data_IF_656952769552
#
_entry.id   IF_656952769552
#
_cell.length_a   1.000
_cell.length_b   1.000
_cell.length_c   1.000
_cell.angle_alpha   90.00
_cell.angle_beta   90.00
_cell.angle_gamma   90.00
#
_symmetry.space_group_name_H-M   'P 1'
#
loop_
_entity.id
_entity.type
_entity.pdbx_description
1 polymer ?
#
# COMPACT_ATOMS: atom_id res chain seq x y z
N UNK A 1 67.34 15.44 19.91
CA UNK A 1 66.17 14.66 21.07
C UNK A 1 65.10 15.95 20.60
N UNK A 2 64.08 15.22 19.85
CA UNK A 2 62.64 15.86 19.90
C UNK A 2 62.67 16.75 19.51
N UNK A 3 61.60 17.11 19.12
CA UNK A 3 60.74 16.23 18.60
C UNK A 3 59.30 17.40 17.77
N UNK A 4 58.88 17.01 16.75
CA UNK A 4 58.13 17.40 15.74
C UNK A 4 56.59 17.93 16.04
N UNK A 5 55.93 18.91 15.76
CA UNK A 5 54.95 19.22 16.06
C UNK A 5 53.67 18.87 15.43
N UNK A 6 52.89 17.71 15.54
CA UNK A 6 51.69 16.79 14.42
C UNK A 6 50.47 17.96 15.28
N UNK A 7 49.78 17.88 13.82
CA UNK A 7 48.26 18.38 14.21
C UNK A 7 47.55 17.85 15.09
N UNK A 8 46.86 17.93 16.06
CA UNK A 8 45.50 17.50 16.65
C UNK A 8 44.24 18.08 16.14
N UNK A 9 43.64 17.49 15.30
CA UNK A 9 42.70 17.51 14.82
C UNK A 9 42.05 16.52 14.40
N UNK A 10 41.42 15.76 15.43
CA UNK A 10 40.94 14.34 14.84
C UNK A 10 40.38 13.44 16.40
N UNK A 11 39.89 14.61 17.25
CA UNK A 11 38.90 13.50 18.43
C UNK A 11 37.83 14.51 19.06
N UNK A 12 37.26 14.88 18.45
CA UNK A 12 35.86 15.70 18.71
C UNK A 12 34.68 15.41 18.25
N UNK A 13 34.52 14.19 17.61
CA UNK A 13 33.48 13.71 16.62
C UNK A 13 32.89 12.07 17.22
N UNK A 14 33.49 11.58 18.08
CA UNK A 14 32.98 10.49 18.60
C UNK A 14 32.27 9.85 20.28
N UNK A 15 32.10 11.27 20.70
CA UNK A 15 31.07 11.61 22.10
C UNK A 15 29.63 11.79 22.20
N UNK A 16 28.90 11.95 20.74
CA UNK A 16 27.97 12.50 20.70
C UNK A 16 26.27 11.29 20.85
N UNK A 17 27.23 10.01 20.48
CA UNK A 17 26.48 8.65 20.45
C UNK A 17 25.46 7.81 22.08
N UNK A 18 26.05 8.78 22.86
CA UNK A 18 25.87 8.16 24.06
C UNK A 18 25.02 8.85 25.48
N UNK A 19 24.81 10.27 24.62
CA UNK A 19 24.32 11.20 25.59
C UNK A 19 22.82 12.16 25.10
N UNK A 20 22.20 11.33 23.59
CA UNK A 20 20.92 12.12 23.65
C UNK A 20 19.87 11.42 24.11
N UNK A 21 20.09 10.68 25.25
CA UNK A 21 18.79 10.37 25.83
C UNK A 21 18.40 11.27 27.54
N UNK A 22 17.42 12.71 26.99
CA UNK A 22 17.21 13.43 27.80
C UNK A 22 16.42 14.73 27.03
N UNK A 23 16.97 14.87 25.80
CA UNK A 23 16.21 16.13 25.27
C UNK A 23 14.54 15.93 24.90
N UNK A 24 13.57 15.46 25.61
CA UNK A 24 12.28 15.47 25.06
C UNK A 24 11.84 17.27 25.04
N UNK A 25 11.04 17.67 23.11
CA UNK A 25 11.20 18.61 23.47
C UNK A 25 10.51 19.44 21.73
N UNK A 26 9.31 19.86 21.22
CA UNK A 26 9.26 19.77 19.89
C UNK A 26 10.57 20.45 19.38
N UNK A 27 11.09 21.62 19.93
CA UNK A 27 12.30 22.26 19.11
C UNK A 27 13.17 21.14 18.95
N UNK A 28 13.46 19.68 19.43
CA UNK A 28 14.83 18.73 18.61
C UNK A 28 13.87 18.12 17.55
N UNK A 29 12.99 18.22 17.26
CA UNK A 29 11.91 17.57 15.87
C UNK A 29 11.92 18.90 14.92
N UNK A 30 11.50 20.19 15.56
CA UNK A 30 11.99 20.99 14.58
C UNK A 30 13.07 21.55 13.82
N UNK A 31 14.24 21.54 14.81
CA UNK A 31 15.79 21.27 14.03
C UNK A 31 15.94 19.62 13.38
N UNK A 32 15.31 18.65 13.34
CA UNK A 32 15.80 17.49 12.60
C UNK A 32 15.55 17.16 11.56
N UNK A 33 16.77 17.57 10.76
CA UNK A 33 17.12 17.61 8.97
C UNK A 33 16.02 16.23 8.52
N UNK A 34 15.62 15.32 8.90
CA UNK A 34 14.65 14.27 8.48
C UNK A 34 13.68 14.34 8.52
N UNK A 35 13.32 15.28 9.87
CA UNK A 35 11.35 15.71 10.31
C UNK A 35 11.54 16.72 9.06
N UNK A 36 12.27 17.63 8.98
CA UNK A 36 12.38 18.81 8.13
C UNK A 36 11.86 18.10 6.76
N UNK A 37 12.94 17.28 5.92
CA UNK A 37 12.15 16.75 4.93
C UNK A 37 11.13 15.83 4.91
N UNK A 38 10.92 15.31 5.46
CA UNK A 38 9.67 14.40 5.65
C UNK A 38 8.26 15.44 5.55
N UNK A 39 8.32 16.42 6.17
CA UNK A 39 7.50 17.54 6.58
C UNK A 39 7.15 18.24 5.31
N UNK A 40 8.49 18.48 4.59
CA UNK A 40 8.14 19.66 3.40
C UNK A 40 7.79 17.92 2.37
N UNK A 41 8.14 16.98 2.21
CA UNK A 41 7.35 16.33 1.45
C UNK A 41 5.50 15.70 1.48
N UNK A 42 5.34 16.32 2.54
CA UNK A 42 4.03 16.28 3.16
C UNK A 42 3.06 17.73 2.72
N UNK A 43 3.89 18.22 2.62
CA UNK A 43 3.78 19.78 1.60
C UNK A 43 3.07 19.67 0.30
N UNK A 44 3.76 17.98 -0.25
CA UNK A 44 3.35 18.73 -2.01
C UNK A 44 1.94 17.74 -2.15
N UNK A 45 1.11 18.11 -2.21
CA UNK A 45 -0.58 17.79 -2.73
C UNK A 45 -0.19 17.28 -3.80
N UNK A 46 -0.50 15.28 -3.89
CA UNK A 46 -0.56 14.64 -4.77
C UNK A 46 -1.79 13.91 -4.72
N UNK A 47 -2.91 14.58 -4.25
CA UNK A 47 -3.92 14.04 -3.95
C UNK A 47 -5.04 13.91 -5.26
N UNK A 48 -5.94 12.88 -5.29
CA UNK A 48 -6.85 12.15 -5.97
C UNK A 48 -7.97 13.32 -6.61
N UNK A 49 -8.75 13.34 -7.64
CA UNK A 49 -8.56 12.43 -8.46
C UNK A 49 -7.79 13.06 -9.65
N UNK A 50 -6.90 14.07 -9.78
CA UNK A 50 -6.05 14.43 -10.92
C UNK A 50 -4.35 14.77 -10.13
N UNK A 51 -4.00 14.54 -9.12
CA UNK A 51 -2.67 14.17 -8.87
C UNK A 51 -1.77 14.79 -9.43
N UNK A 52 -1.40 16.21 -9.59
CA UNK A 52 0.09 16.81 -9.94
C UNK A 52 1.46 16.22 -9.28
N UNK A 53 1.93 15.59 -9.63
CA UNK A 53 3.08 14.59 -9.95
C UNK A 53 4.39 15.27 -10.20
N UNK A 54 4.59 16.41 -10.98
CA UNK A 54 5.68 17.31 -11.06
C UNK A 54 6.54 17.66 -9.68
N UNK A 55 5.87 18.52 -9.13
CA UNK A 55 6.53 18.80 -7.46
C UNK A 55 7.17 17.47 -6.88
N UNK A 56 6.33 16.56 -6.53
CA UNK A 56 6.97 15.47 -6.40
C UNK A 56 8.08 14.75 -6.71
N UNK A 57 7.87 14.18 -8.07
CA UNK A 57 9.31 13.98 -8.68
C UNK A 57 10.37 15.13 -8.42
N UNK A 58 10.31 16.78 -8.73
CA UNK A 58 11.52 17.35 -8.69
C UNK A 58 11.71 17.09 -7.41
N UNK A 59 11.33 17.29 -6.10
CA UNK A 59 11.26 17.32 -4.86
C UNK A 59 12.46 15.84 -4.11
N UNK A 60 12.02 14.46 -5.03
CA UNK A 60 12.46 13.27 -4.67
C UNK A 60 14.03 13.32 -5.69
N UNK A 61 13.78 13.68 -6.44
CA UNK A 61 14.99 13.94 -7.42
C UNK A 61 15.74 14.66 -6.44
N UNK A 62 16.10 15.63 -6.44
CA UNK A 62 16.14 16.64 -5.76
C UNK A 62 16.70 15.32 -4.47
N UNK A 63 16.53 14.96 -3.59
CA UNK A 63 16.97 14.14 -2.57
C UNK A 63 17.68 13.19 -2.98
N UNK A 64 17.41 12.18 -4.06
CA UNK A 64 18.30 11.51 -4.94
C UNK A 64 19.73 12.15 -4.58
N UNK A 65 19.97 13.47 -5.63
CA UNK A 65 20.84 13.95 -6.31
C UNK A 65 21.83 14.11 -4.69
N UNK A 66 20.64 14.76 -3.73
CA UNK A 66 21.80 14.59 -2.29
C UNK A 66 22.58 13.55 -1.52
N UNK A 67 22.25 12.42 -1.76
CA UNK A 67 22.46 10.71 -1.27
C UNK A 67 23.40 11.02 -2.20
N UNK A 68 23.32 11.03 -3.96
CA UNK A 68 24.72 10.35 -4.56
C UNK A 68 23.34 9.23 -5.42
N UNK A 69 22.29 9.08 -5.45
CA UNK A 69 21.56 7.66 -6.13
C UNK A 69 21.35 8.24 -7.66
N UNK A 70 21.26 7.46 -8.40
CA UNK A 70 21.40 7.18 -9.68
C UNK A 70 19.33 7.48 -10.44
N UNK A 71 19.09 8.14 -11.08
CA UNK A 71 17.36 8.07 -11.21
C UNK A 71 17.15 8.78 -12.98
N UNK A 72 16.06 7.58 -13.08
CA UNK A 72 15.51 7.33 -14.03
C UNK A 72 13.77 7.99 -13.67
N UNK A 73 13.16 8.46 -14.50
CA UNK A 73 11.43 8.35 -14.67
C UNK A 73 11.11 7.52 -16.18
N UNK A 74 10.06 6.92 -15.84
CA UNK A 74 9.22 6.17 -16.56
C UNK A 74 7.93 7.14 -17.01
N UNK A 75 7.39 6.73 -17.95
CA UNK A 75 5.80 7.08 -18.13
C UNK A 75 5.00 6.57 -19.25
N UNK A 76 4.21 5.43 -18.37
CA UNK A 76 3.57 4.35 -19.49
C UNK A 76 1.99 4.90 -19.68
N UNK A 77 1.82 5.88 -18.98
CA UNK A 77 0.14 6.60 -18.81
C UNK A 77 0.83 8.40 -18.73
N UNK A 78 0.65 9.39 -19.65
CA UNK A 78 0.07 10.07 -19.45
C UNK A 78 0.13 10.98 -18.18
N UNK A 79 1.06 11.77 -17.48
CA UNK A 79 1.04 12.54 -16.47
C UNK A 79 1.02 11.45 -14.76
N UNK A 80 1.34 10.08 -15.21
CA UNK A 80 1.54 9.39 -14.17
C UNK A 80 3.15 8.55 -14.54
N UNK A 81 4.14 9.63 -13.69
CA UNK A 81 5.67 9.00 -13.77
C UNK A 81 5.34 8.58 -12.58
N UNK A 82 6.56 7.33 -13.14
CA UNK A 82 7.55 6.59 -12.14
C UNK A 82 8.62 7.01 -11.92
N UNK A 83 9.57 7.24 -10.59
CA UNK A 83 10.57 7.28 -10.45
C UNK A 83 11.22 6.61 -9.57
N UNK A 84 12.85 5.70 -10.85
CA UNK A 84 13.29 4.84 -10.36
C UNK A 84 14.83 5.31 -9.67
N UNK A 85 14.88 5.24 -8.11
CA UNK A 85 16.09 5.52 -7.87
C UNK A 85 17.12 4.73 -7.76
N UNK A 86 18.41 4.37 -7.83
CA UNK A 86 19.13 3.07 -7.59
C UNK A 86 20.84 3.85 -6.96
N UNK A 87 21.04 3.23 -6.41
CA UNK A 87 21.78 2.39 -5.15
C UNK A 87 22.44 1.42 -6.07
N UNK A 88 24.09 1.47 -6.32
CA UNK A 88 24.67 0.61 -6.72
C UNK A 88 25.18 -0.08 -6.16
N UNK A 89 25.55 -1.69 -6.51
CA UNK A 89 25.74 -3.12 -5.42
C UNK A 89 27.27 -2.65 -5.63
N UNK A 90 27.98 -3.17 -4.65
CA UNK A 90 29.60 -3.58 -5.05
C UNK A 90 30.00 -4.56 -5.78
N UNK A 91 28.99 -5.71 -5.77
CA UNK A 91 29.21 -6.87 -6.49
C UNK A 91 29.92 -6.86 -7.68
N UNK A 92 30.36 -7.36 -8.22
CA UNK A 92 30.71 -7.77 -9.90
C UNK A 92 30.00 -8.69 -10.12
N UNK A 93 29.39 -9.61 -9.43
CA UNK A 93 28.33 -10.38 -9.89
C UNK A 93 26.12 -10.18 -10.11
N UNK A 94 26.26 -10.38 -11.20
CA UNK A 94 24.99 -9.46 -11.17
C UNK A 94 23.68 -10.71 -10.16
N UNK A 95 23.93 -10.15 -8.70
CA UNK A 95 23.37 -10.06 -7.62
C UNK A 95 21.23 -9.37 -8.10
N UNK A 96 20.59 -10.73 -7.86
CA UNK A 96 19.46 -9.95 -7.90
C UNK A 96 18.76 -8.75 -6.57
N UNK A 97 18.44 -7.61 -7.24
CA UNK A 97 18.32 -6.37 -6.36
C UNK A 97 17.12 -6.52 -5.60
N UNK A 98 17.32 -5.70 -4.69
CA UNK A 98 16.14 -5.05 -3.44
C UNK A 98 15.55 -3.92 -4.32
N UNK A 99 14.05 -3.79 -3.95
CA UNK A 99 13.68 -2.94 -4.59
C UNK A 99 12.35 -2.03 -3.25
N UNK A 100 12.56 -0.72 -3.24
CA UNK A 100 12.29 -0.03 -1.76
C UNK A 100 10.68 0.60 -2.35
N UNK A 101 9.78 0.07 -2.54
CA UNK A 101 8.45 0.58 -3.22
C UNK A 101 7.95 2.05 -2.62
N UNK A 102 7.76 3.13 -2.69
CA UNK A 102 6.43 3.88 -2.11
C UNK A 102 5.62 4.39 -2.87
N UNK A 103 4.17 4.74 -2.66
CA UNK A 103 3.18 5.38 -3.99
C UNK A 103 3.84 7.08 -3.21
N UNK A 104 2.88 7.70 -4.40
CA UNK A 104 3.04 8.96 -4.24
C UNK A 104 1.84 9.74 -3.89
N UNK A 105 0.74 9.18 -4.50
CA UNK A 105 -0.40 9.96 -4.42
C UNK A 105 -0.89 9.62 -3.29
N UNK A 106 -1.93 10.64 -2.86
CA UNK A 106 -2.93 10.48 -1.34
C UNK A 106 -4.50 10.54 -1.76
N UNK A 107 -5.22 9.78 -1.02
CA UNK A 107 -6.56 9.98 -1.25
C UNK A 107 -6.86 11.13 -0.65
N UNK A 108 -8.63 11.44 -0.94
CA UNK A 108 -9.11 13.19 -1.42
C UNK A 108 -9.43 13.70 0.36
N UNK A 109 -9.75 14.48 0.71
CA UNK A 109 -9.54 15.54 2.36
C UNK A 109 -11.18 15.77 2.18
N UNK A 110 -11.91 16.20 3.12
CA UNK A 110 -12.71 17.01 3.49
C UNK A 110 -11.66 17.92 4.28
N UNK A 111 -11.19 19.52 4.04
CA UNK A 111 -10.49 20.14 4.64
C UNK A 111 -11.67 20.78 5.64
N UNK A 112 -12.40 21.08 5.94
CA UNK A 112 -13.13 21.88 6.46
C UNK A 112 -13.19 20.85 8.37
N UNK A 113 -13.18 19.69 8.20
CA UNK A 113 -13.28 18.23 8.88
C UNK A 113 -12.03 18.09 9.70
N UNK A 114 -10.26 18.87 9.16
CA UNK A 114 -9.55 18.58 9.53
C UNK A 114 -9.10 19.66 11.13
N UNK A 115 -8.80 19.54 11.84
CA UNK A 115 -7.85 20.39 13.14
C UNK A 115 -7.16 21.24 12.41
N UNK A 116 -5.92 20.97 11.27
CA UNK A 116 -5.15 21.79 10.77
C UNK A 116 -5.39 21.65 9.53
N UNK A 117 -5.10 22.42 8.22
CA UNK A 117 -5.05 21.77 6.76
C UNK A 117 -3.85 20.64 6.21
N UNK A 118 -4.25 19.66 5.68
CA UNK A 118 -3.85 18.69 5.19
C UNK A 118 -2.89 18.37 5.20
N UNK A 119 -2.21 19.89 4.31
CA UNK A 119 -0.84 19.64 3.24
C UNK A 119 0.13 20.94 3.79
N UNK A 120 -0.15 21.09 5.09
CA UNK A 120 0.68 21.89 6.03
C UNK A 120 1.71 21.41 6.81
N UNK A 121 1.27 20.66 6.61
CA UNK A 121 2.41 19.48 7.59
C UNK A 121 2.66 20.15 9.25
N UNK A 122 1.40 20.42 9.99
CA UNK A 122 1.49 21.09 10.80
C UNK A 122 1.81 20.53 12.14
N UNK A 123 2.97 20.86 13.00
CA UNK A 123 3.18 19.47 13.90
C UNK A 123 3.21 20.44 15.19
N UNK A 124 2.40 19.98 16.17
CA UNK A 124 2.20 20.32 17.30
C UNK A 124 2.77 20.41 18.47
N UNK A 125 3.15 20.95 19.88
CA UNK A 125 3.73 20.70 20.70
C UNK A 125 4.57 19.40 21.25
N UNK A 126 3.22 18.66 21.09
CA UNK A 126 3.99 16.71 21.52
C UNK A 126 4.75 16.54 20.04
N UNK A 127 4.70 17.02 18.90
CA UNK A 127 5.77 16.27 17.76
C UNK A 127 4.78 15.84 17.18
N UNK A 128 3.68 15.37 17.13
CA UNK A 128 2.71 14.79 16.11
C UNK A 128 2.05 15.67 14.62
N UNK A 129 2.47 15.67 13.99
CA UNK A 129 2.86 15.94 12.63
C UNK A 129 1.26 15.68 12.11
N UNK A 130 0.58 16.30 11.70
CA UNK A 130 -0.51 16.55 11.16
C UNK A 130 -0.78 16.94 9.62
N UNK A 131 -0.76 15.56 8.48
CA UNK A 131 -0.85 15.87 7.25
C UNK A 131 -1.47 14.53 6.86
N UNK A 132 -1.86 14.39 5.40
CA UNK A 132 -2.52 13.50 4.56
C UNK A 132 -1.10 12.77 3.97
N UNK A 133 -1.11 11.64 3.99
CA UNK A 133 -0.10 10.72 3.61
C UNK A 133 0.95 10.87 5.01
N UNK A 134 1.06 11.43 5.77
CA UNK A 134 1.63 10.59 7.24
C UNK A 134 1.85 9.53 7.36
N UNK A 135 0.75 8.80 7.10
CA UNK A 135 0.85 7.51 7.17
C UNK A 135 0.63 6.11 6.09
N UNK A 136 0.10 7.04 5.06
CA UNK A 136 -0.05 6.33 3.78
C UNK A 136 0.47 7.25 2.87
N UNK A 137 1.40 6.76 1.71
CA UNK A 137 2.68 5.88 2.76
C UNK A 137 3.42 6.70 2.32
N UNK A 138 3.42 8.31 2.31
CA UNK A 138 5.16 9.21 2.15
C UNK A 138 6.13 8.88 3.30
N UNK A 139 5.63 8.64 4.55
CA UNK A 139 6.14 8.51 5.63
C UNK A 139 7.19 7.24 5.00
N UNK A 140 6.81 5.99 4.90
CA UNK A 140 7.71 5.10 4.84
C UNK A 140 8.62 5.17 3.43
N UNK A 141 8.27 5.98 2.36
CA UNK A 141 9.52 6.40 0.95
C UNK A 141 10.33 7.17 2.15
N UNK A 142 9.99 8.08 2.72
CA UNK A 142 11.09 8.80 3.22
C UNK A 142 11.86 8.16 4.24
N UNK A 143 11.57 6.96 4.93
CA UNK A 143 12.53 6.42 6.36
C UNK A 143 13.19 5.49 5.17
N UNK A 144 12.97 5.48 3.89
CA UNK A 144 13.93 4.51 2.68
C UNK A 144 15.23 5.72 2.24
N UNK A 145 14.81 6.47 1.95
CA UNK A 145 16.00 8.22 1.56
C UNK A 145 16.66 8.00 2.87
N UNK A 146 16.20 8.37 4.31
CA UNK A 146 16.92 9.01 5.48
C UNK A 146 18.03 7.31 5.84
N UNK A 147 17.19 6.18 5.58
CA UNK A 147 18.90 4.93 5.70
C UNK A 147 19.18 4.91 5.15
N UNK A 148 19.02 5.52 3.80
CA UNK A 148 20.23 5.34 2.61
C UNK A 148 21.21 6.53 3.24
N UNK A 149 20.85 7.81 3.35
CA UNK A 149 21.79 8.93 3.88
C UNK A 149 22.68 8.55 5.37
N UNK A 150 21.43 7.87 6.03
CA UNK A 150 22.69 7.15 7.41
C UNK A 150 23.29 6.33 7.24
N UNK A 151 23.54 5.15 6.09
CA UNK A 151 24.65 4.21 5.75
C UNK A 151 25.13 4.96 4.60
N UNK A 152 25.39 6.41 3.87
CA UNK A 152 26.24 6.61 3.00
C UNK A 152 27.04 7.78 3.97
N UNK A 153 26.50 8.32 4.64
CA UNK A 153 27.22 9.07 5.95
C UNK A 153 27.98 8.08 6.88
N UNK A 154 27.90 6.76 6.37
CA UNK A 154 28.48 6.22 7.73
C UNK A 154 30.11 5.34 6.53
N UNK A 155 29.91 5.73 5.51
CA UNK A 155 30.40 5.00 4.68
C UNK A 155 30.05 3.41 4.23
N UNK A 156 28.86 3.31 4.56
CA UNK A 156 28.73 1.71 4.26
C UNK A 156 28.05 1.81 2.70
N UNK A 157 28.57 0.73 2.19
CA UNK A 157 27.60 0.55 0.36
C UNK A 157 27.40 -1.07 0.59
N UNK A 158 26.07 -1.24 -0.24
CA UNK A 158 25.47 -2.68 -0.32
C UNK A 158 26.53 -3.16 -1.46
N UNK A 159 26.23 -4.43 -1.28
CA UNK A 159 26.63 -5.98 -2.21
C UNK A 159 25.85 -5.83 -3.53
N UNK A 160 24.82 -5.92 -3.28
CA UNK A 160 23.81 -5.78 -4.14
C UNK A 160 23.01 -4.46 -4.48
N UNK A 161 22.05 -4.64 -5.66
CA UNK A 161 21.45 -3.12 -6.26
C UNK A 161 20.51 -2.88 -5.20
N UNK A 162 20.09 -1.75 -4.88
CA UNK A 162 19.05 -1.30 -3.90
C UNK A 162 18.28 0.11 -4.69
N UNK A 163 16.76 -0.42 -4.98
CA UNK A 163 16.30 0.13 -5.66
C UNK A 163 15.21 1.23 -4.86
N UNK A 164 14.84 2.57 -4.94
CA UNK A 164 13.82 3.24 -4.58
C UNK A 164 12.93 3.01 -5.45
N UNK A 165 12.03 3.02 -5.74
CA UNK A 165 10.84 3.04 -6.69
C UNK A 165 9.67 4.28 -6.41
N UNK A 166 9.31 4.87 -6.64
CA UNK A 166 7.93 6.07 -6.55
C UNK A 166 7.07 6.04 -7.57
N UNK A 167 5.92 5.29 -7.33
CA UNK A 167 5.40 4.68 -8.02
C UNK A 167 4.00 5.64 -7.96
N UNK A 168 2.99 6.41 -9.34
CA UNK A 168 1.41 7.12 -8.84
C UNK A 168 0.41 5.66 -8.74
N UNK A 169 -0.69 6.42 -8.39
CA UNK A 169 -1.87 5.66 -8.84
C UNK A 169 -1.90 4.28 -7.46
N UNK A 170 -1.79 4.41 -7.02
CA UNK A 170 -1.43 3.62 -5.88
C UNK A 170 -3.14 3.16 -5.35
N UNK A 171 -3.63 3.95 -4.44
CA UNK A 171 -4.79 4.59 -3.89
C UNK A 171 -6.02 4.15 -4.96
N UNK A 172 -6.15 4.29 -6.34
CA UNK A 172 -6.70 3.97 -7.04
C UNK A 172 -6.68 2.83 -8.51
N UNK A 173 -6.03 1.61 -7.41
CA UNK A 173 -5.58 0.75 -7.49
C UNK A 173 -4.28 -0.15 -8.87
N UNK A 174 -3.44 1.43 -8.62
CA UNK A 174 -1.99 1.20 -9.00
C UNK A 174 -1.93 0.19 -10.63
N UNK A 175 -2.77 0.48 -11.05
CA UNK A 175 -3.17 -0.16 -12.65
C UNK A 175 -1.83 0.01 -13.62
N UNK A 176 -2.18 1.76 -13.78
CA UNK A 176 -1.41 2.41 -14.87
C UNK A 176 0.04 2.82 -14.78
N UNK A 177 0.48 3.16 -13.47
CA UNK A 177 1.65 3.25 -12.43
C UNK A 177 2.36 1.48 -12.44
N UNK A 178 2.09 0.74 -11.40
CA UNK A 178 3.18 -0.38 -11.10
C UNK A 178 2.47 -1.45 -12.15
N UNK A 179 1.48 -1.39 -12.18
CA UNK A 179 0.43 -2.43 -13.40
C UNK A 179 1.20 -2.03 -14.63
N UNK A 180 1.23 -1.87 -15.03
CA UNK A 180 2.34 -1.17 -16.47
C UNK A 180 3.75 -1.48 -16.61
N UNK A 181 4.44 -1.12 -15.53
CA UNK A 181 5.76 -0.91 -14.90
C UNK A 181 6.41 -2.71 -14.91
N UNK A 182 5.95 -3.49 -13.72
CA UNK A 182 5.92 -4.54 -13.81
C UNK A 182 5.95 -5.47 -14.90
N UNK A 183 5.08 -5.07 -15.87
CA UNK A 183 4.64 -6.11 -17.28
C UNK A 183 6.11 -5.34 -18.17
N UNK A 184 6.71 -4.63 -17.71
CA UNK A 184 7.61 -3.57 -18.70
C UNK A 184 8.81 -4.71 -18.57
N UNK A 185 10.18 -4.34 -19.70
CA UNK A 185 11.57 -4.70 -19.94
C UNK A 185 12.36 -3.92 -18.97
N UNK A 186 11.85 -2.61 -18.41
CA UNK A 186 12.65 -1.92 -17.61
C UNK A 186 12.79 -2.80 -16.07
N UNK A 187 11.66 -2.98 -15.75
CA UNK A 187 11.20 -4.24 -14.42
C UNK A 187 12.17 -5.27 -14.53
N UNK A 188 12.26 -5.79 -15.85
CA UNK A 188 13.31 -6.93 -15.84
C UNK A 188 14.30 -6.71 -15.69
N UNK A 189 15.06 -5.87 -16.26
CA UNK A 189 16.38 -5.34 -16.14
C UNK A 189 16.60 -4.69 -14.57
N UNK A 190 15.76 -5.06 -13.64
CA UNK A 190 15.98 -4.50 -12.14
C UNK A 190 16.34 -6.01 -11.75
N UNK A 191 16.23 -7.10 -12.28
CA UNK A 191 16.46 -8.25 -12.07
C UNK A 191 15.49 -8.43 -10.27
N UNK A 192 14.84 -8.23 -9.92
CA UNK A 192 13.98 -8.01 -8.52
C UNK A 192 14.20 -9.61 -7.77
N UNK A 193 14.94 -9.17 -6.49
CA UNK A 193 14.55 -11.06 -6.01
C UNK A 193 13.56 -10.54 -4.93
N UNK A 194 13.70 -9.30 -4.26
CA UNK A 194 12.44 -8.89 -3.52
C UNK A 194 11.86 -7.16 -3.62
N UNK A 195 10.86 -7.27 -3.08
CA UNK A 195 10.01 -5.56 -3.19
C UNK A 195 9.88 -5.77 -1.78
N UNK A 196 10.06 -4.66 -0.74
CA UNK A 196 9.18 -3.97 0.39
C UNK A 196 8.65 -3.18 0.22
N UNK A 197 7.63 -2.85 0.39
CA UNK A 197 6.02 -2.25 0.17
C UNK A 197 5.50 -1.59 1.77
N UNK A 198 4.75 -0.90 1.72
CA UNK A 198 3.46 -0.56 2.81
C UNK A 198 2.94 -2.06 3.23
N UNK A 199 3.49 -1.30 4.87
CA UNK A 199 2.38 -2.66 5.61
C UNK A 199 1.52 -1.82 6.46
N UNK A 200 1.03 -2.46 7.60
CA UNK A 200 0.35 -1.86 8.94
C UNK A 200 1.19 -1.28 9.62
N UNK A 201 0.35 -0.29 10.91
CA UNK A 201 1.05 0.26 11.63
C UNK A 201 1.04 -0.96 12.85
N UNK A 202 1.98 -0.74 13.84
CA UNK A 202 2.36 -1.82 14.75
C UNK A 202 1.63 -1.18 15.85
N UNK A 203 0.80 -1.77 16.97
CA UNK A 203 0.41 -1.43 18.30
C UNK A 203 1.50 -1.79 19.41
N UNK A 204 2.34 -2.74 19.27
CA UNK A 204 3.03 -2.92 20.30
C UNK A 204 4.51 -3.85 19.68
N UNK A 205 5.33 -4.37 20.47
CA UNK A 205 6.82 -4.29 19.75
C UNK A 205 7.09 -5.83 18.66
N UNK A 206 5.76 -6.15 17.76
CA UNK A 206 5.52 -7.00 17.04
C UNK A 206 5.70 -6.26 15.79
N UNK A 207 6.19 -5.88 14.91
CA UNK A 207 5.69 -5.58 13.46
C UNK A 207 5.06 -6.35 12.55
N UNK A 208 3.80 -5.78 12.41
CA UNK A 208 3.03 -6.28 11.18
C UNK A 208 3.87 -6.57 9.72
N UNK A 209 3.81 -7.58 8.90
CA UNK A 209 4.21 -7.99 7.88
C UNK A 209 3.73 -8.39 6.73
N UNK A 210 2.79 -7.86 5.95
CA UNK A 210 2.40 -8.03 5.00
C UNK A 210 2.78 -8.81 3.96
N UNK A 211 2.70 -10.35 4.03
CA UNK A 211 3.23 -11.20 2.70
C UNK A 211 2.06 -12.15 2.35
N UNK A 212 0.66 -11.49 2.54
CA UNK A 212 -0.50 -12.13 1.62
C UNK A 212 -1.36 -11.07 1.73
N UNK A 213 -2.01 -10.33 0.48
CA UNK A 213 -3.59 -9.76 0.48
C UNK A 213 -4.70 -10.59 -0.10
N UNK A 214 -5.91 -10.14 -0.06
CA UNK A 214 -7.01 -10.19 -0.30
C UNK A 214 -7.55 -9.57 -1.78
N UNK A 215 -7.81 -10.51 -3.00
CA UNK A 215 -8.23 -9.98 -3.64
C UNK A 215 -9.31 -8.84 -3.61
N UNK A 216 -9.67 -7.80 -4.49
CA UNK A 216 -10.84 -6.74 -4.59
C UNK A 216 -11.00 -6.68 -5.56
N UNK A 217 -12.86 -6.42 -5.62
CA UNK A 217 -13.97 -6.92 -6.73
C UNK A 217 -14.83 -6.10 -6.07
N UNK A 218 -14.30 -4.31 -6.85
CA UNK A 218 -15.48 -3.53 -6.86
C UNK A 218 -16.96 -4.28 -8.00
N UNK A 219 -17.78 -4.67 -7.30
CA UNK A 219 -18.62 -5.15 -7.63
C UNK A 219 -19.97 -4.11 -8.09
N UNK A 220 -20.60 -4.24 -8.98
CA UNK A 220 -21.79 -3.40 -9.79
C UNK A 220 -22.46 -4.47 -10.16
N UNK A 221 -23.68 -4.45 -9.81
CA UNK A 221 -25.43 -5.27 -9.74
C UNK A 221 -25.96 -4.36 -10.39
N UNK A 222 -26.87 -4.47 -11.67
CA UNK A 222 -27.84 -3.98 -11.78
C UNK A 222 -29.20 -5.16 -12.25
N UNK A 223 -30.09 -4.22 -11.56
CA UNK A 223 -31.48 -5.14 -12.54
C UNK A 223 -32.29 -4.22 -13.12
N UNK A 224 -32.98 -4.98 -14.04
CA UNK A 224 -33.93 -3.87 -14.91
C UNK A 224 -35.24 -4.85 -15.21
N UNK A 225 -36.09 -3.80 -15.36
CA UNK A 225 -38.11 -4.06 -15.21
C UNK A 225 -38.39 -3.31 -15.72
N UNK A 226 -40.22 -3.42 -16.26
CA UNK A 226 -41.17 -2.40 -16.54
C UNK A 226 -40.72 -1.51 -16.12
N UNK A 227 -41.31 -0.32 -16.39
CA UNK A 227 -42.01 1.14 -14.90
C UNK A 227 -43.31 0.48 -15.17
N UNK A 228 -43.71 1.25 -14.48
CA UNK A 228 -45.20 1.01 -14.09
C UNK A 228 -45.96 2.34 -12.90
N UNK A 229 -47.06 2.10 -13.08
CA UNK A 229 -47.89 2.84 -11.79
C UNK A 229 -47.37 2.44 -10.59
N UNK A 230 -46.90 3.11 -9.26
CA UNK A 230 -46.65 2.72 -7.86
C UNK A 230 -47.60 1.68 -7.40
N UNK A 231 -48.73 1.83 -7.65
CA UNK A 231 -49.75 1.20 -7.40
C UNK A 231 -50.31 -0.21 -7.76
N UNK A 232 -49.66 -0.65 -8.81
CA UNK A 232 -49.89 -1.95 -10.13
C UNK A 232 -48.60 -2.93 -9.02
N UNK A 233 -48.99 -4.16 -8.99
CA UNK A 233 -48.06 -5.35 -8.98
C UNK A 233 -47.20 -5.53 -10.22
N UNK A 234 -46.03 -5.65 -10.52
CA UNK A 234 -45.19 -6.02 -11.40
C UNK A 234 -44.76 -7.42 -11.08
N UNK A 235 -44.97 -8.32 -11.93
CA UNK A 235 -43.46 -9.64 -11.29
C UNK A 235 -42.13 -9.08 -12.03
N UNK A 236 -40.98 -9.43 -11.93
CA UNK A 236 -39.93 -9.24 -11.92
C UNK A 236 -39.65 -8.32 -12.46
N UNK A 237 -40.14 -7.04 -11.43
CA UNK A 237 -39.73 -5.67 -11.93
C UNK A 237 -38.07 -5.68 -11.25
N UNK A 238 -37.76 -4.42 -11.57
CA UNK A 238 -36.03 -4.16 -11.26
C UNK A 238 -35.98 -3.95 -9.70
N UNK A 239 -37.38 -3.31 -8.78
CA UNK A 239 -37.00 -3.28 -7.67
C UNK A 239 -37.04 -4.50 -6.95
N UNK A 240 -37.88 -5.46 -6.56
CA UNK A 240 -38.21 -6.86 -6.32
C UNK A 240 -36.76 -7.64 -6.64
N UNK A 241 -36.35 -7.60 -7.75
CA UNK A 241 -35.02 -8.41 -8.17
C UNK A 241 -34.06 -8.11 -7.01
N UNK A 242 -33.53 -6.69 -7.76
CA UNK A 242 -32.77 -6.22 -6.53
C UNK A 242 -32.98 -6.31 -4.67
N UNK A 243 -33.68 -6.44 -4.44
CA UNK A 243 -33.94 -6.56 -2.96
C UNK A 243 -33.98 -8.34 -3.15
N UNK A 244 -34.65 -8.76 -3.68
CA UNK A 244 -33.77 -10.70 -3.60
C UNK A 244 -32.18 -10.70 -3.62
N UNK A 245 -32.06 -10.39 -4.21
CA UNK A 245 -30.02 -10.05 -4.50
C UNK A 245 -29.31 -9.70 -3.47
N UNK A 246 -29.97 -8.36 -2.85
CA UNK A 246 -29.33 -7.79 -1.51
C UNK A 246 -29.74 -8.49 -0.56
N UNK A 247 -30.87 -9.32 -0.45
CA UNK A 247 -31.14 -10.39 0.76
C UNK A 247 -30.25 -11.43 0.47
N UNK A 248 -30.06 -12.08 -0.17
CA UNK A 248 -28.51 -12.96 -0.51
C UNK A 248 -27.37 -12.92 -0.10
N UNK A 249 -27.31 -11.54 -0.74
CA UNK A 249 -25.58 -10.71 -0.18
C UNK A 249 -25.68 -10.52 1.06
N UNK A 250 -26.68 -10.10 2.28
CA UNK A 250 -26.91 -10.06 3.39
C UNK A 250 -26.78 -11.25 4.44
N UNK A 251 -27.53 -12.50 3.73
CA UNK A 251 -27.20 -13.70 4.20
C UNK A 251 -25.66 -13.79 4.34
N UNK A 252 -25.21 -14.35 3.51
CA UNK A 252 -23.77 -14.73 3.12
C UNK A 252 -22.74 -13.40 3.40
N UNK A 253 -23.36 -12.14 4.03
CA UNK A 253 -22.35 -11.20 4.80
C UNK A 253 -22.63 -11.58 6.23
N UNK A 254 -23.57 -11.84 7.13
CA UNK A 254 -23.93 -11.97 8.15
C UNK A 254 -23.23 -13.37 8.44
N UNK A 255 -22.97 -14.54 7.57
CA UNK A 255 -22.79 -15.67 7.80
C UNK A 255 -20.83 -16.08 7.61
N UNK A 256 -20.28 -14.89 6.79
CA UNK A 256 -19.36 -14.52 6.77
C UNK A 256 -19.02 -13.94 8.63
N UNK A 257 -19.65 -13.19 9.28
CA UNK A 257 -19.35 -11.96 10.12
C UNK A 257 -19.67 -12.80 11.44
N UNK A 258 -20.59 -14.05 11.40
CA UNK A 258 -20.87 -14.96 12.60
C UNK A 258 -19.10 -16.28 12.86
N UNK A 259 -18.45 -16.40 11.72
CA UNK A 259 -17.59 -16.66 12.06
C UNK A 259 -16.42 -16.15 12.39
N UNK A 260 -16.42 -14.41 12.53
CA UNK A 260 -15.43 -13.50 12.94
C UNK A 260 -16.00 -13.28 14.47
N UNK A 261 -17.46 -12.90 14.52
CA UNK A 261 -17.73 -12.86 15.68
C UNK A 261 -17.67 -14.06 16.51
N UNK A 262 -17.23 -15.42 16.33
CA UNK A 262 -17.19 -16.81 17.33
C UNK A 262 -15.89 -16.64 17.60
N UNK A 263 -15.00 -16.17 16.89
CA UNK A 263 -13.54 -16.31 17.11
C UNK A 263 -13.24 -17.69 16.08
N UNK A 264 -14.15 -18.27 15.63
CA UNK A 264 -13.66 -19.11 14.39
C UNK A 264 -12.45 -18.89 13.36
N UNK A 265 -12.68 -17.68 12.80
CA UNK A 265 -11.66 -17.38 11.75
C UNK A 265 -11.65 -15.61 12.09
N UNK A 266 -10.37 -15.21 11.67
CA UNK A 266 -9.83 -14.18 11.69
C UNK A 266 -10.34 -12.83 10.57
N UNK A 267 -11.39 -12.03 10.47
CA UNK A 267 -11.54 -11.07 9.36
C UNK A 267 -10.72 -11.31 8.26
N UNK A 268 -9.52 -11.24 8.01
CA UNK A 268 -8.53 -12.27 7.19
C UNK A 268 -8.65 -12.93 6.21
N UNK A 269 -9.53 -13.71 7.46
CA UNK A 269 -9.44 -15.28 6.65
C UNK A 269 -10.73 -15.26 5.87
N UNK A 270 -11.79 -14.93 5.97
CA UNK A 270 -13.32 -14.52 5.34
C UNK A 270 -13.77 -13.64 4.14
N UNK A 271 -14.22 -14.00 3.68
CA UNK A 271 -15.20 -13.03 2.44
C UNK A 271 -15.62 -11.79 2.89
N UNK A 272 -15.31 -10.48 2.77
CA UNK A 272 -15.93 -9.25 3.01
C UNK A 272 -16.05 -8.70 2.19
N UNK A 273 -17.63 -8.43 2.00
CA UNK A 273 -18.57 -7.43 1.35
C UNK A 273 -19.65 -6.42 2.15
N UNK A 274 -19.43 -5.34 1.68
CA UNK A 274 -20.15 -4.29 1.88
C UNK A 274 -20.98 -3.37 0.99
N UNK A 275 -21.76 -3.36 1.07
CA UNK A 275 -22.59 -1.78 -0.13
C UNK A 275 -22.32 -0.99 0.35
N UNK A 276 -22.21 -0.53 -0.91
CA UNK A 276 -21.08 1.03 -1.04
C UNK A 276 -22.24 2.35 -1.60
N UNK A 277 -23.18 1.56 -2.44
CA UNK A 277 -24.12 2.64 -2.78
C UNK A 277 -25.31 1.79 -3.72
N UNK A 278 -26.52 2.70 -3.29
CA UNK A 278 -27.75 1.67 -4.07
C UNK A 278 -28.62 2.96 -4.89
N UNK A 279 -28.91 3.00 -6.01
CA UNK A 279 -29.72 3.95 -7.07
C UNK A 279 -30.33 3.62 -7.16
N UNK A 280 -31.85 4.18 -6.94
CA UNK A 280 -33.06 4.15 -7.43
C UNK A 280 -33.89 4.62 -7.53
N UNK A 281 -35.30 5.17 -8.12
CA UNK A 281 -36.36 5.26 -8.40
C UNK A 281 -35.85 6.98 -9.57
N UNK A 282 -36.70 7.69 -9.87
CA UNK A 282 -37.04 8.47 -11.37
C UNK A 282 -36.40 9.70 -10.06
N UNK A 283 -35.45 11.16 -10.14
CA UNK A 283 -34.95 11.53 -9.19
C UNK A 283 -36.26 13.63 -9.88
N UNK A 284 -36.54 13.72 -9.00
CA UNK A 284 -37.14 15.41 -9.10
C UNK A 284 -36.30 16.09 -8.53
N UNK A 285 -36.00 17.13 -9.06
CA UNK A 285 -35.27 18.74 -7.93
C UNK A 285 -35.38 18.74 -6.66
N UNK A 286 -36.25 18.07 -5.92
CA UNK A 286 -36.47 18.32 -4.84
C UNK A 286 -36.72 16.87 -3.99
N UNK A 287 -36.76 15.67 -4.65
CA UNK A 287 -36.70 13.99 -4.25
C UNK A 287 -36.76 12.81 -5.50
N UNK A 288 -37.63 12.32 -4.87
CA UNK A 288 -38.23 11.01 -6.20
C UNK A 288 -39.66 10.96 -6.41
N UNK A 289 -40.15 11.00 -7.78
CA UNK A 289 -41.53 10.43 -7.80
C UNK A 289 -41.12 9.54 -7.43
N UNK A 290 -42.51 9.83 -6.33
CA UNK A 290 -43.48 8.56 -5.52
C UNK A 290 -44.69 7.45 -6.21
N UNK A 291 -45.11 7.70 -7.52
CA UNK A 291 -46.16 7.28 -7.72
C UNK A 291 -45.25 6.18 -9.13
N UNK A 292 -44.17 6.22 -9.83
CA UNK A 292 -43.75 5.34 -10.33
C UNK A 292 -42.66 4.39 -10.09
N UNK A 293 -42.40 3.06 -10.77
CA UNK A 293 -41.83 1.84 -10.43
C UNK A 293 -40.60 2.48 -10.99
N UNK A 294 -39.49 2.26 -10.59
CA UNK A 294 -38.23 2.36 -11.30
C UNK A 294 -38.17 1.17 -12.44
N UNK A 295 -37.82 1.57 -13.78
CA UNK A 295 -37.15 0.61 -14.51
C UNK A 295 -35.64 -0.18 -14.44
N UNK A 296 -34.81 0.53 -13.26
CA UNK A 296 -33.25 0.18 -13.67
C UNK A 296 -33.07 0.79 -11.79
N UNK A 297 -32.44 -0.29 -11.20
CA UNK A 297 -31.96 -0.37 -10.21
C UNK A 297 -30.37 -0.80 -9.82
N UNK A 298 -29.63 -0.08 -9.72
CA UNK A 298 -28.03 -0.11 -9.73
C UNK A 298 -27.55 0.05 -8.07
N UNK A 299 -26.93 -1.25 -7.81
CA UNK A 299 -25.72 -1.25 -6.44
C UNK A 299 -24.78 -1.83 -6.47
N UNK A 300 -23.43 -1.28 -5.79
CA UNK A 300 -22.55 -1.21 -5.66
C UNK A 300 -21.73 -1.99 -4.95
N UNK A 301 -20.63 -2.74 -4.41
CA UNK A 301 -20.03 -3.42 -3.60
C UNK A 301 -18.93 -3.85 -3.55
N UNK A 302 -18.31 -3.32 -2.67
CA UNK A 302 -16.65 -3.76 -2.22
C UNK A 302 -16.38 -5.26 -1.75
N UNK A 303 -16.09 -6.13 -2.42
CA UNK A 303 -15.78 -7.42 -2.32
C UNK A 303 -14.18 -7.92 -1.91
N UNK A 304 -14.03 -8.27 -0.41
CA UNK A 304 -12.55 -8.46 -0.26
C UNK A 304 -12.72 -10.21 -0.25
N UNK A 305 -11.91 -10.95 -0.89
CA UNK A 305 -11.59 -12.08 -0.95
C UNK A 305 -10.21 -12.18 -0.42
N UNK A 306 -10.23 -13.45 0.38
CA UNK A 306 -8.99 -14.35 0.63
C UNK A 306 -8.32 -14.78 -0.34
N UNK A 307 -7.05 -15.18 -0.45
CA UNK A 307 -6.50 -15.97 -1.42
C UNK A 307 -6.39 -17.46 -1.61
N UNK A 308 -8.08 -18.06 -1.44
CA UNK A 308 -8.03 -19.39 -1.11
C UNK A 308 -8.13 -20.00 -1.76
N UNK A 309 -7.19 -21.16 -2.51
CA UNK A 309 -7.87 -22.05 -3.76
C UNK A 309 -9.38 -22.43 -4.05
N UNK A 310 -9.69 -22.34 -5.12
CA UNK A 310 -10.99 -21.98 -5.52
C UNK A 310 -11.99 -21.12 -5.43
N UNK A 311 -11.99 -20.26 -3.95
CA UNK A 311 -12.66 -19.22 -3.86
C UNK A 311 -13.12 -18.38 -4.18
N UNK A 312 -12.35 -17.79 -5.46
CA UNK A 312 -12.70 -16.51 -6.65
C UNK A 312 -13.45 -17.06 -7.68
N UNK A 313 -13.17 -18.70 -7.72
CA UNK A 313 -14.37 -19.37 -8.92
C UNK A 313 -15.74 -19.37 -7.72
N UNK A 314 -15.81 -19.65 -6.91
CA UNK A 314 -16.88 -20.22 -5.99
C UNK A 314 -18.04 -18.68 -5.86
N UNK A 315 -16.80 -17.50 -5.53
CA UNK A 315 -17.66 -16.22 -5.50
C UNK A 315 -18.25 -16.00 -7.18
N UNK A 316 -17.26 -15.95 -7.83
CA UNK A 316 -17.84 -15.69 -9.28
C UNK A 316 -19.19 -16.52 -9.88
N UNK A 317 -18.92 -17.94 -9.74
CA UNK A 317 -20.61 -18.65 -9.25
C UNK A 317 -21.54 -18.00 -8.89
N UNK A 318 -21.08 -18.07 -7.26
CA UNK A 318 -22.60 -17.36 -6.42
C UNK A 318 -22.93 -16.16 -7.40
N UNK A 319 -21.91 -14.87 -7.51
CA UNK A 319 -22.64 -13.90 -8.78
C UNK A 319 -23.74 -14.16 -9.20
N UNK A 320 -23.02 -15.04 -10.53
CA UNK A 320 -24.03 -15.69 -11.18
C UNK A 320 -25.24 -15.83 -11.60
N UNK A 321 -25.02 -17.11 -10.29
CA UNK A 321 -26.33 -17.95 -9.89
C UNK A 321 -27.31 -17.14 -8.62
N UNK A 322 -26.81 -16.94 -7.72
CA UNK A 322 -27.71 -16.10 -7.09
C UNK A 322 -27.54 -14.54 -7.02
N UNK A 323 -26.72 -13.75 -6.99
CA UNK A 323 -26.86 -12.33 -7.05
C UNK A 323 -27.40 -11.34 -7.68
N UNK A 324 -26.93 -12.41 -8.92
CA UNK A 324 -27.15 -11.48 -10.52
C UNK A 324 -27.63 -12.50 -11.23
N UNK A 325 -28.49 -13.38 -11.26
CA UNK A 325 -28.37 -14.02 -12.28
C UNK A 325 -29.51 -13.17 -13.28
N UNK A 326 -29.67 -13.92 -14.78
CA UNK A 326 -29.70 -13.69 -15.89
C UNK A 326 -31.48 -13.32 -16.18
N UNK A 327 -31.98 -14.59 -15.20
CA UNK A 327 -33.06 -15.38 -15.34
C UNK A 327 -33.74 -14.39 -14.33
N UNK A 328 -33.56 -13.14 -13.91
CA UNK A 328 -34.10 -12.26 -12.74
C UNK A 328 -33.38 -10.87 -13.39
N UNK A 329 -33.61 -10.94 -14.82
CA UNK A 329 -33.45 -9.20 -15.79
C UNK A 329 -31.84 -8.75 -14.76
N UNK A 330 -30.97 -9.64 -13.88
CA UNK A 330 -29.60 -8.79 -13.64
C UNK A 330 -28.58 -9.02 -14.89
N UNK A 331 -27.96 -8.33 -14.40
CA UNK A 331 -26.29 -8.32 -14.54
C UNK A 331 -25.50 -7.41 -13.82
N UNK A 332 -24.18 -8.07 -14.27
CA UNK A 332 -23.25 -6.90 -13.44
C UNK A 332 -21.97 -7.28 -14.14
N UNK A 333 -20.85 -6.10 -13.41
CA UNK A 333 -19.80 -5.72 -13.85
C UNK A 333 -18.70 -5.47 -13.02
N UNK A 334 -17.29 -5.19 -13.14
CA UNK A 334 -16.73 -4.98 -11.94
C UNK A 334 -15.71 -3.85 -12.56
N UNK A 335 -15.79 -2.60 -11.74
CA UNK A 335 -15.22 -1.74 -11.81
C UNK A 335 -13.92 -1.89 -11.50
N UNK A 336 -13.35 -2.47 -10.39
CA UNK A 336 -11.84 -3.21 -10.38
C UNK A 336 -12.19 -4.46 -10.14
N UNK A 337 -11.58 -5.69 -10.63
CA UNK A 337 -11.08 -7.10 -10.47
C UNK A 337 -9.92 -7.19 -10.79
N UNK A 338 -9.04 -7.50 -9.33
CA UNK A 338 -7.68 -7.94 -9.15
C UNK A 338 -8.23 -9.77 -9.81
N UNK A 339 -6.99 -10.07 -10.88
CA UNK A 339 -7.39 -11.30 -11.25
C UNK A 339 -6.45 -12.13 -10.33
N UNK A 340 -6.94 -13.20 -9.68
CA UNK A 340 -6.34 -14.00 -9.90
C UNK A 340 -6.38 -15.39 -10.21
N UNK A 341 -5.12 -15.51 -10.96
CA UNK A 341 -4.66 -16.03 -12.00
C UNK A 341 -4.80 -17.39 -12.32
N UNK A 342 -5.34 -18.39 -10.73
CA UNK A 342 -6.07 -19.39 -10.65
C UNK A 342 -7.04 -19.30 -9.42
N UNK A 343 -7.41 -18.21 -9.04
CA UNK A 343 -8.30 -18.34 -7.81
C UNK A 343 -7.57 -17.91 -6.75
N UNK A 344 -6.18 -17.82 -6.13
CA UNK A 344 -4.88 -17.43 -5.81
C UNK A 344 -4.43 -16.17 -6.33
N UNK A 345 -3.88 -15.17 -5.03
CA UNK A 345 -2.73 -14.20 -5.03
C UNK A 345 -1.62 -14.88 -4.09
N UNK A 346 -0.75 -14.68 -4.58
CA UNK A 346 0.79 -15.70 -4.36
C UNK A 346 1.20 -15.28 -3.28
N UNK A 347 0.75 -15.61 -2.03
CA UNK A 347 1.94 -15.18 -1.15
C UNK A 347 3.70 -15.40 -0.69
N UNK A 348 3.90 -14.36 -0.17
CA UNK A 348 5.47 -14.54 -0.14
C UNK A 348 5.63 -15.67 1.40
N UNK A 349 6.77 -16.50 1.33
CA UNK A 349 6.66 -17.83 2.42
C UNK A 349 7.59 -16.64 3.38
N UNK A 350 6.65 -16.50 4.39
CA UNK A 350 7.03 -15.76 6.00
C UNK A 350 8.04 -16.59 6.72
N UNK A 351 8.67 -17.63 6.81
CA UNK A 351 9.66 -18.20 7.83
C UNK A 351 10.97 -18.37 7.16
N UNK A 352 11.73 -19.38 7.86
CA UNK A 352 13.17 -19.48 7.38
C UNK A 352 13.33 -20.13 6.34
N UNK A 353 12.56 -20.66 5.67
CA UNK A 353 13.28 -20.98 4.15
C UNK A 353 13.11 -20.27 3.49
N UNK A 354 12.89 -19.01 3.52
CA UNK A 354 12.84 -17.66 2.49
C UNK A 354 14.09 -16.90 3.36
N UNK A 355 15.24 -16.61 2.98
CA UNK A 355 16.15 -15.82 3.29
C UNK A 355 15.76 -14.31 3.54
N UNK A 356 14.98 -14.29 2.87
CA UNK A 356 14.43 -12.44 2.67
C UNK A 356 13.74 -12.11 4.05
N UNK A 357 12.77 -13.45 4.45
CA UNK A 357 12.24 -13.30 5.90
C UNK A 357 12.98 -13.14 7.00
N UNK A 358 14.10 -13.89 6.41
CA UNK A 358 15.00 -14.41 8.20
C UNK A 358 16.08 -12.91 8.02
N UNK A 359 16.45 -12.41 6.77
CA UNK A 359 17.02 -10.84 7.16
C UNK A 359 16.34 -9.96 7.82
N UNK A 360 14.78 -9.79 7.22
CA UNK A 360 14.24 -8.67 7.98
C UNK A 360 13.77 -9.39 9.36
N UNK A 361 13.97 -9.83 9.97
CA UNK A 361 13.87 -10.66 11.11
C UNK A 361 14.97 -10.03 12.38
N UNK A 362 15.85 -10.60 11.24
CA UNK A 362 17.68 -10.30 11.97
C UNK A 362 17.62 -8.81 12.29
N UNK A 363 17.34 -7.81 11.01
CA UNK A 363 17.24 -6.58 11.74
C UNK A 363 16.18 -5.47 12.48
N UNK A 364 14.66 -6.65 12.58
CA UNK A 364 14.14 -6.01 13.46
C UNK A 364 14.58 -6.67 14.82
N UNK A 365 14.91 -7.69 14.98
CA UNK A 365 15.54 -8.42 16.59
C UNK A 365 16.38 -7.37 17.12
N UNK A 366 17.46 -6.48 16.28
CA UNK A 366 18.02 -5.64 17.02
C UNK A 366 17.70 -4.82 18.04
N UNK A 367 16.16 -4.32 18.02
CA UNK A 367 15.33 -3.10 18.41
C UNK A 367 14.42 -4.08 19.41
N UNK A 368 15.17 -5.60 19.80
CA UNK A 368 14.13 -6.65 20.70
C UNK A 368 12.60 -6.54 20.17
N UNK A 369 12.45 -6.20 18.45
CA UNK A 369 10.92 -6.69 18.20
C UNK A 369 10.72 -7.88 17.46
N UNK A 370 10.07 -7.84 17.40
CA UNK A 370 8.92 -9.66 16.21
C UNK A 370 8.37 -8.72 15.50
N UNK A 371 8.38 -9.78 14.51
CA UNK A 371 7.51 -10.18 13.74
C UNK A 371 6.52 -10.84 13.48
N UNK A 372 5.36 -10.50 12.95
CA UNK A 372 3.77 -10.89 12.83
C UNK A 372 3.87 -10.92 11.62
N UNK A 373 3.69 -12.05 10.34
CA UNK A 373 3.24 -12.34 9.12
C UNK A 373 1.82 -12.12 9.31
N UNK A 374 1.01 -11.16 8.50
CA UNK A 374 -0.24 -11.26 8.27
C UNK A 374 -1.11 -11.09 6.72
N UNK A 375 -2.18 -11.50 6.64
CA UNK A 375 -2.98 -10.90 5.27
C UNK A 375 -3.25 -10.11 5.47
N UNK A 376 -3.04 -8.95 4.22
CA UNK A 376 -3.90 -7.33 4.16
C UNK A 376 -5.17 -7.55 3.74
N UNK A 377 -6.28 -6.35 4.41
CA UNK A 377 -7.16 -6.36 3.84
C UNK A 377 -7.37 -5.50 2.70
N UNK A 378 -6.49 -4.83 3.01
CA UNK A 378 -6.21 -4.39 1.63
C UNK A 378 -5.74 -5.24 0.12
N UNK A 379 -5.16 -4.50 -1.04
CA UNK A 379 -3.86 -4.61 -1.86
C UNK A 379 -3.66 -3.70 -2.11
N UNK A 380 -2.25 -4.11 -1.75
CA UNK A 380 -1.13 -2.99 -2.20
C UNK A 380 -0.04 -3.62 -3.32
N UNK A 381 0.72 -2.72 -3.83
CA UNK A 381 1.46 -2.61 -4.94
C UNK A 381 1.75 -4.09 -5.06
N UNK A 382 2.62 -4.70 -3.49
CA UNK A 382 3.14 -6.39 -3.43
C UNK A 382 2.42 -7.33 -4.45
N UNK A 383 0.80 -7.55 -5.09
CA UNK A 383 0.37 -8.24 -5.29
C UNK A 383 1.07 -8.43 -6.87
N UNK A 384 1.26 -7.82 -7.70
CA UNK A 384 1.55 -7.48 -8.71
C UNK A 384 3.00 -7.93 -8.87
N UNK A 385 3.63 -7.71 -8.37
CA UNK A 385 4.86 -8.57 -7.72
C UNK A 385 4.75 -10.03 -7.58
N UNK A 386 4.41 -10.49 -6.84
CA UNK A 386 3.84 -11.68 -6.84
C UNK A 386 3.57 -12.48 -7.41
N UNK A 387 2.56 -11.85 -8.50
CA UNK A 387 1.71 -12.46 -9.49
C UNK A 387 3.42 -12.48 -10.91
N UNK A 388 4.95 -12.45 -10.64
CA UNK A 388 5.66 -12.66 -11.43
C UNK A 388 6.42 -13.40 -10.80
N UNK A 389 6.02 -13.74 -9.44
CA UNK A 389 6.83 -14.74 -8.66
C UNK A 389 7.97 -14.59 -7.90
N UNK A 390 8.14 -12.91 -7.86
CA UNK A 390 9.26 -12.64 -6.87
C UNK A 390 8.42 -12.26 -5.76
N UNK A 391 9.31 -12.03 -4.93
CA UNK A 391 8.87 -12.00 -3.19
C UNK A 391 8.36 -10.29 -3.07
N UNK A 392 7.64 -10.03 -2.15
CA UNK A 392 6.64 -9.15 -1.84
C UNK A 392 6.64 -9.08 -0.14
N UNK A 393 7.25 -8.41 0.34
CA UNK A 393 6.24 -7.95 1.97
C UNK A 393 6.45 -6.54 2.15
N UNK A 394 5.31 -6.35 2.45
CA UNK A 394 4.86 -5.18 3.13
C UNK A 394 5.09 -4.75 4.74
N UNK A 395 5.65 -3.79 4.97
CA UNK A 395 6.41 -3.35 6.05
C UNK A 395 6.36 -1.92 6.33
N UNK A 396 5.39 -1.09 7.20
CA UNK A 396 5.40 -0.02 7.78
C UNK A 396 6.40 -0.30 9.38
N UNK A 397 7.28 0.46 9.59
CA UNK A 397 8.37 -0.16 10.81
C UNK A 397 8.03 1.32 11.90
N UNK A 398 6.62 1.67 12.07
CA UNK A 398 6.36 2.35 13.23
C UNK A 398 5.26 1.48 13.83
N UNK A 399 5.34 2.20 15.34
CA UNK A 399 4.67 1.79 16.34
C UNK A 399 3.85 2.94 16.92
N UNK A 400 3.30 2.76 17.89
CA UNK A 400 2.21 3.16 19.23
C UNK A 400 2.12 4.87 18.16
N UNK A 401 1.33 4.74 16.56
CA UNK A 401 0.44 5.89 16.42
C UNK A 401 -0.79 5.45 16.31
N UNK A 402 -1.87 6.12 16.84
CA UNK A 402 -3.09 5.75 16.26
C UNK A 402 -3.44 5.48 14.63
N UNK A 403 -4.09 4.17 14.35
CA UNK A 403 -4.75 4.22 12.78
C UNK A 403 -5.40 5.11 12.28
N UNK A 404 -5.23 5.97 11.56
CA UNK A 404 -5.66 7.26 11.03
C UNK A 404 -5.92 7.15 9.17
N UNK A 405 -5.09 6.18 8.58
CA UNK A 405 -5.05 5.66 7.35
C UNK A 405 -6.65 6.51 6.88
N UNK A 406 -6.59 7.00 5.71
CA UNK A 406 -7.66 7.50 4.94
C UNK A 406 -8.48 8.57 5.55
N UNK A 407 -8.46 8.88 7.28
CA UNK A 407 -9.36 8.95 7.75
C UNK A 407 -9.21 10.88 8.02
N UNK A 408 -9.69 12.02 8.72
CA UNK A 408 -9.74 13.18 9.00
C UNK A 408 -8.28 13.11 10.20
N UNK A 409 -7.22 14.43 10.00
CA UNK A 409 -6.46 14.23 11.16
C UNK A 409 -5.43 12.81 11.47
N UNK A 410 -5.10 12.85 10.08
CA UNK A 410 -4.02 11.51 9.31
C UNK A 410 -2.54 12.11 10.76
N UNK A 411 -2.30 11.38 11.67
CA UNK A 411 -1.15 11.91 12.45
C UNK A 411 0.04 10.85 12.31
N UNK A 412 0.99 11.73 12.41
CA UNK A 412 2.21 11.04 12.38
C UNK A 412 3.28 11.51 13.44
N UNK A 413 3.28 11.12 14.78
CA UNK A 413 4.22 11.60 15.75
C UNK A 413 5.98 11.32 14.95
N UNK A 414 6.67 12.56 15.51
CA UNK A 414 8.32 12.77 14.74
C UNK A 414 9.00 12.00 15.44
N UNK A 415 8.92 11.49 16.93
CA UNK A 415 9.91 10.72 17.35
C UNK A 415 9.54 8.96 16.83
N UNK A 416 8.43 8.60 16.47
CA UNK A 416 8.50 7.70 16.09
C UNK A 416 8.84 7.40 14.59
N UNK A 417 8.75 8.40 13.76
CA UNK A 417 9.21 8.19 12.51
C UNK A 417 10.87 8.22 12.27
N UNK A 418 11.81 9.13 13.55
CA UNK A 418 12.68 8.81 13.85
C UNK A 418 13.26 7.57 13.93
N UNK A 419 12.77 6.86 15.13
CA UNK A 419 12.72 5.26 15.29
C UNK A 419 12.12 4.66 14.47
N UNK A 420 11.23 4.46 13.44
CA UNK A 420 11.18 3.89 12.24
C UNK A 420 12.24 4.19 10.83
N UNK A 421 13.21 5.11 11.04
CA UNK A 421 13.96 5.45 10.35
C UNK A 421 14.87 4.31 10.62
N UNK A 422 15.59 4.37 11.90
CA UNK A 422 16.82 3.37 12.87
C UNK A 422 16.50 1.55 11.94
N UNK A 423 15.37 1.69 12.29
CA UNK A 423 14.60 0.25 12.14
C UNK A 423 15.17 -0.10 10.36
N UNK A 424 14.22 0.98 9.69
CA UNK A 424 14.50 1.11 8.31
C UNK A 424 15.96 0.92 8.23
N UNK A 425 17.06 1.66 8.40
CA UNK A 425 18.21 1.47 8.48
C UNK A 425 19.01 0.37 8.34
N UNK A 426 18.53 -0.73 9.49
CA UNK A 426 19.08 -1.86 9.28
C UNK A 426 18.48 -3.17 8.54
N UNK A 427 16.96 -2.87 7.96
CA UNK A 427 16.44 -3.61 7.14
C UNK A 427 17.28 -3.36 5.88
N UNK A 428 17.54 -2.19 5.37
CA UNK A 428 18.55 -1.86 4.46
C UNK A 428 19.45 -1.99 4.52
N UNK A 429 20.26 -1.93 5.20
CA UNK A 429 21.55 -3.02 6.05
C UNK A 429 21.84 -4.22 5.79
N UNK A 430 20.70 -5.18 6.38
CA UNK A 430 20.69 -6.83 6.26
C UNK A 430 20.43 -7.35 4.60
N UNK A 431 19.38 -6.28 3.88
CA UNK A 431 19.17 -6.75 2.83
C UNK A 431 20.50 -6.38 1.88
N UNK A 432 20.70 -5.16 1.79
CA UNK A 432 21.77 -5.06 0.77
C UNK A 432 23.21 -5.16 1.25
N UNK A 433 23.49 -6.34 2.49
CA UNK A 433 25.03 -6.76 2.54
C UNK A 433 24.68 -8.32 2.05
N UNK A 434 23.30 -8.60 1.98
CA UNK A 434 23.06 -10.32 1.43
C UNK A 434 24.00 -10.55 0.39
N UNK A 435 24.63 -11.19 0.12
CA UNK A 435 25.43 -11.96 -0.90
C UNK A 435 24.62 -13.64 -1.35
N UNK A 436 23.88 -14.41 -0.67
CA UNK A 436 23.22 -15.17 -1.24
C UNK A 436 22.27 -15.04 -2.45
N UNK A 437 22.41 -16.26 -3.25
CA UNK A 437 21.33 -17.17 -4.30
C UNK A 437 19.99 -16.91 -3.57
N UNK A 438 18.59 -16.11 -4.45
CA UNK A 438 17.20 -16.57 -3.89
C UNK A 438 17.12 -17.86 -4.27
N UNK A 439 15.94 -18.46 -3.40
CA UNK A 439 15.17 -19.21 -3.97
C UNK A 439 14.15 -19.15 -4.77
N UNK A 440 14.10 -19.75 -5.92
CA UNK A 440 13.35 -19.41 -6.64
C UNK A 440 11.70 -19.76 -6.30
N UNK A 441 11.07 -19.19 -6.45
CA UNK A 441 9.55 -19.42 -5.95
C UNK A 441 8.79 -20.65 -6.69
N UNK A 442 9.06 -21.69 -6.68
CA UNK A 442 8.50 -22.38 -7.81
C UNK A 442 7.87 -22.05 -8.57
N UNK A 443 8.24 -22.40 -10.35
CA UNK A 443 8.09 -21.26 -11.40
C UNK A 443 6.77 -21.56 -11.76
N UNK A 444 5.78 -19.92 -11.92
CA UNK A 444 4.41 -20.41 -11.67
C UNK A 444 4.55 -20.20 -13.25
N UNK A 445 4.13 -21.22 -14.13
CA UNK A 445 4.19 -21.42 -15.37
C UNK A 445 3.47 -20.55 -15.92
N UNK A 446 4.19 -19.41 -17.10
CA UNK A 446 4.04 -18.01 -17.80
C UNK A 446 2.41 -17.97 -17.55
N UNK A 447 2.20 -17.18 -16.68
CA UNK A 447 0.55 -16.34 -16.39
C UNK A 447 0.71 -15.39 -17.22
N UNK A 448 0.19 -15.19 -18.63
CA UNK A 448 -0.45 -14.48 -19.21
C UNK A 448 -1.05 -13.49 -18.69
N UNK A 449 -1.02 -12.44 -18.47
CA UNK A 449 -2.22 -11.48 -17.17
C UNK A 449 -2.54 -10.76 -18.68
N UNK A 450 -3.88 -11.19 -19.25
CA UNK A 450 -4.17 -10.68 -20.08
C UNK A 450 -5.19 -9.93 -19.52
N UNK A 451 -4.72 -8.60 -19.91
CA UNK A 451 -5.71 -7.37 -19.38
C UNK A 451 -6.68 -7.61 -20.71
N UNK A 452 -8.16 -7.61 -19.84
CA UNK A 452 -9.12 -7.71 -20.81
C UNK A 452 -9.51 -6.08 -21.29
N UNK A 453 -9.96 -5.76 -22.35
CA UNK A 453 -9.88 -4.07 -23.00
C UNK A 453 -11.44 -4.45 -22.45
N UNK A 454 -11.62 -3.12 -21.33
CA UNK A 454 -12.71 -2.17 -21.27
C UNK A 454 -13.78 -2.11 -22.37
N UNK A 455 -14.98 -2.85 -22.26
CA UNK A 455 -15.92 -2.47 -23.09
C UNK A 455 -17.23 -1.72 -22.63
#
# INVERSE_FOLDING_TARGET
MNLRRGSWFGFLFLLCFRSQVCARGPEVLEQNPAVQRFRSYLRIPTVHPEPDYGPAIEFLQGQAKEVGLLTRVFEFVPKKPILLMTWKGSSKEKLQSVILNSHMDVVTVEEDKWKYPPFEAHMDEEGNIYARGSQDMKVVGMMYLEAIRILKAQGWAPVRDIHVLWVPDEEIAGMDGWGKFYSSKEFDELNAGIVLDEGHISYNNTYIVNNEEKAVWWLVIQATGGTGHGSVYFDNSASENMFKSLGAINAFRDAQMALVRSGQKLIEDVVVINSVYLKSGSPTPDGFTMNVQPSVVEAGFDVRIPPVKELGHFMTRLIVEEWAPEGRNMSFYFKVKTETVTGEIPSTIADDTNPWWSLMRKAVSKFNATLSPQRANGASDSRFVRMRGVSALGITPIQNVPFLIHSHNEVMNGYEFLKGIAVTTEIVKEYGSYSGSTVEQTSSENYNVGILPSR
#
